data_IF_579185820922
#
_entry.id   IF_579185820922
#
_cell.length_a   1.000
_cell.length_b   1.000
_cell.length_c   1.000
_cell.angle_alpha   90.00
_cell.angle_beta   90.00
_cell.angle_gamma   90.00
#
_symmetry.space_group_name_H-M   'P 1'
#
loop_
_entity.id
_entity.type
_entity.pdbx_description
1 polymer ?
#
# COMPACT_ATOMS: atom_id res chain seq x y z
N UNK A 1 2.34 19.15 -66.51
CA UNK A 1 1.43 18.68 -67.06
C UNK A 1 0.30 18.62 -66.35
N UNK A 2 -0.93 19.83 -66.27
CA UNK A 2 -2.06 19.85 -65.46
C UNK A 2 -2.96 20.35 -66.52
N UNK A 3 -4.29 19.28 -67.25
CA UNK A 3 -5.14 19.65 -67.96
C UNK A 3 -6.02 20.04 -66.96
N UNK A 4 -6.26 21.54 -67.10
CA UNK A 4 -7.78 21.55 -66.65
C UNK A 4 -9.42 21.48 -67.47
N UNK A 5 -10.09 20.19 -66.79
CA UNK A 5 -11.39 20.15 -67.19
C UNK A 5 -12.46 21.03 -66.76
N UNK A 6 -12.86 21.63 -67.98
CA UNK A 6 -14.15 22.58 -67.87
C UNK A 6 -14.97 21.81 -68.25
N UNK A 7 -15.75 22.22 -67.37
CA UNK A 7 -17.50 21.78 -67.32
C UNK A 7 -18.22 22.49 -67.58
N UNK A 8 -19.43 22.28 -69.09
CA UNK A 8 -19.92 23.25 -69.19
C UNK A 8 -21.56 23.52 -68.45
N UNK A 9 -21.15 24.85 -68.07
CA UNK A 9 -22.61 25.48 -67.18
C UNK A 9 -24.12 25.05 -67.88
N UNK A 10 -24.84 23.97 -67.73
CA UNK A 10 -26.28 24.24 -68.24
C UNK A 10 -27.34 25.02 -67.70
N UNK A 11 -27.21 26.32 -68.19
CA UNK A 11 -28.39 27.03 -67.80
C UNK A 11 -29.64 27.47 -68.51
N UNK A 12 -30.45 27.44 -67.78
CA UNK A 12 -31.33 27.26 -68.82
C UNK A 12 -31.56 27.80 -69.22
N UNK A 13 -32.50 27.80 -70.56
CA UNK A 13 -32.93 28.67 -71.87
C UNK A 13 -34.12 29.70 -71.41
N UNK A 14 -33.85 31.09 -71.55
CA UNK A 14 -34.53 32.05 -71.26
C UNK A 14 -36.16 31.59 -71.77
N UNK A 15 -36.54 30.47 -72.70
CA UNK A 15 -37.56 29.99 -72.95
C UNK A 15 -38.18 29.39 -71.76
N UNK A 16 -37.30 28.00 -70.81
CA UNK A 16 -37.59 27.53 -70.15
C UNK A 16 -38.25 28.60 -68.85
N UNK A 17 -37.49 29.61 -68.43
CA UNK A 17 -37.78 30.75 -67.17
C UNK A 17 -39.15 31.40 -67.60
N UNK A 18 -39.65 31.68 -68.75
CA UNK A 18 -40.50 32.15 -69.34
C UNK A 18 -41.37 31.75 -68.88
N UNK A 19 -41.66 30.05 -69.31
CA UNK A 19 -42.62 29.13 -69.25
C UNK A 19 -43.29 28.89 -67.79
N UNK A 20 -41.87 28.81 -66.53
CA UNK A 20 -42.44 28.99 -65.20
C UNK A 20 -42.68 29.96 -64.77
N UNK A 21 -42.28 31.33 -65.15
CA UNK A 21 -42.64 32.56 -64.96
C UNK A 21 -43.98 32.85 -65.33
N UNK A 22 -44.75 32.66 -66.41
CA UNK A 22 -46.44 32.04 -67.34
C UNK A 22 -46.83 31.11 -66.10
N UNK A 23 -46.77 29.52 -65.71
CA UNK A 23 -47.51 29.16 -64.95
C UNK A 23 -47.35 29.27 -63.21
N UNK A 24 -46.50 30.41 -62.71
CA UNK A 24 -46.68 30.93 -61.56
C UNK A 24 -47.61 31.96 -61.46
N UNK A 25 -47.69 32.74 -62.65
CA UNK A 25 -48.68 33.58 -62.79
C UNK A 25 -50.27 33.23 -62.74
N UNK A 26 -50.43 31.84 -63.23
CA UNK A 26 -51.68 30.97 -62.84
C UNK A 26 -52.60 30.52 -62.46
N UNK A 27 -51.78 30.39 -61.76
CA UNK A 27 -51.98 29.35 -60.43
C UNK A 27 -52.37 29.92 -59.22
N UNK A 28 -54.06 29.88 -59.59
CA UNK A 28 -54.87 30.69 -58.12
C UNK A 28 -54.25 29.92 -56.68
N UNK A 29 -54.44 30.65 -55.76
CA UNK A 29 -54.00 30.80 -54.41
C UNK A 29 -55.24 29.55 -53.96
N UNK A 30 -54.88 28.45 -53.55
CA UNK A 30 -55.31 27.41 -52.72
C UNK A 30 -56.43 28.10 -51.48
N UNK A 31 -57.50 27.49 -51.72
CA UNK A 31 -58.56 27.72 -50.77
C UNK A 31 -58.15 28.32 -49.33
N UNK A 32 -58.44 29.24 -48.31
CA UNK A 32 -57.85 29.01 -47.10
C UNK A 32 -58.17 27.73 -46.08
N UNK A 33 -58.92 27.29 -46.81
CA UNK A 33 -59.75 26.14 -45.83
C UNK A 33 -58.84 24.73 -46.46
N UNK A 34 -58.37 24.76 -47.25
CA UNK A 34 -57.31 23.51 -48.00
C UNK A 34 -56.04 23.83 -46.95
N UNK A 35 -55.07 25.08 -47.19
CA UNK A 35 -54.31 25.40 -46.52
C UNK A 35 -54.26 25.94 -44.88
N UNK A 36 -55.34 26.10 -44.25
CA UNK A 36 -55.78 24.98 -42.88
C UNK A 36 -55.82 23.58 -42.75
N UNK A 37 -56.23 22.94 -43.15
CA UNK A 37 -56.12 21.71 -43.72
C UNK A 37 -54.69 21.12 -43.30
N UNK A 38 -53.74 21.81 -44.31
CA UNK A 38 -52.73 21.19 -44.51
C UNK A 38 -51.66 21.46 -43.56
N UNK A 39 -51.85 22.74 -42.34
CA UNK A 39 -51.08 23.27 -41.83
C UNK A 39 -51.16 22.68 -40.55
N UNK A 40 -52.95 22.08 -40.30
CA UNK A 40 -53.29 21.55 -38.99
C UNK A 40 -52.64 19.77 -39.30
N UNK A 41 -52.71 19.36 -40.43
CA UNK A 41 -51.89 17.88 -40.89
C UNK A 41 -50.82 17.77 -40.24
N UNK A 42 -49.85 19.15 -41.01
CA UNK A 42 -48.74 18.78 -40.40
C UNK A 42 -48.06 19.39 -39.24
N UNK A 43 -48.59 19.72 -38.44
CA UNK A 43 -48.72 20.17 -36.78
C UNK A 43 -48.82 18.64 -36.09
N UNK A 44 -49.89 18.76 -36.91
CA UNK A 44 -50.70 16.85 -35.80
C UNK A 44 -49.34 15.78 -36.05
N UNK A 45 -48.21 16.23 -37.52
CA UNK A 45 -47.73 14.90 -37.78
C UNK A 45 -46.35 15.48 -37.06
N UNK A 46 -45.91 16.73 -36.93
CA UNK A 46 -44.62 17.09 -36.53
C UNK A 46 -44.25 16.91 -34.59
N UNK A 47 -46.12 17.02 -33.92
CA UNK A 47 -45.99 16.74 -32.68
C UNK A 47 -46.11 15.24 -32.36
N UNK A 48 -46.16 14.79 -33.08
CA UNK A 48 -46.42 12.90 -33.06
C UNK A 48 -44.61 12.26 -33.20
N UNK A 49 -44.24 12.98 -34.27
CA UNK A 49 -42.69 12.76 -34.26
C UNK A 49 -42.09 13.50 -33.33
N UNK A 50 -42.12 14.15 -32.14
CA UNK A 50 -41.44 14.74 -31.33
C UNK A 50 -41.93 14.11 -30.44
N UNK A 51 -43.13 13.54 -29.98
CA UNK A 51 -43.41 12.29 -28.85
C UNK A 51 -42.41 11.13 -28.84
N UNK A 52 -42.79 10.44 -30.23
CA UNK A 52 -42.04 9.41 -30.16
C UNK A 52 -40.35 9.57 -30.33
N UNK A 53 -40.08 10.36 -30.72
CA UNK A 53 -38.50 10.91 -30.44
C UNK A 53 -38.15 10.73 -28.89
N UNK A 54 -38.68 11.73 -28.25
CA UNK A 54 -39.32 11.58 -26.86
C UNK A 54 -39.37 10.01 -26.17
N UNK A 55 -39.98 9.46 -26.54
CA UNK A 55 -40.17 7.61 -25.92
C UNK A 55 -38.72 7.06 -26.28
N UNK A 56 -38.27 7.08 -27.46
CA UNK A 56 -37.56 6.50 -27.82
C UNK A 56 -36.36 6.82 -27.18
N UNK A 57 -35.97 8.75 -26.52
CA UNK A 57 -34.94 8.51 -25.95
C UNK A 57 -35.16 7.96 -24.24
N UNK A 58 -36.18 8.05 -23.99
CA UNK A 58 -36.39 7.86 -22.82
C UNK A 58 -36.22 5.83 -22.86
N UNK A 59 -36.64 5.14 -23.98
CA UNK A 59 -36.23 3.90 -24.02
C UNK A 59 -34.75 3.10 -23.91
N UNK A 60 -34.20 4.64 -24.98
CA UNK A 60 -33.20 4.04 -25.04
C UNK A 60 -32.02 4.43 -23.69
N UNK A 61 -32.31 5.55 -23.17
CA UNK A 61 -31.76 5.38 -21.79
C UNK A 61 -32.36 4.60 -20.34
N UNK A 62 -33.48 4.12 -20.65
CA UNK A 62 -33.69 2.69 -19.83
C UNK A 62 -33.27 1.55 -19.81
N UNK A 63 -33.10 1.70 -21.62
CA UNK A 63 -32.04 0.07 -21.95
C UNK A 63 -30.67 0.35 -21.82
N UNK A 64 -30.48 1.99 -21.57
CA UNK A 64 -28.96 2.20 -21.66
C UNK A 64 -28.21 1.46 -20.50
N UNK A 65 -27.96 0.14 -20.53
CA UNK A 65 -27.04 -0.55 -19.36
C UNK A 65 -26.22 0.19 -18.52
N UNK A 66 -26.34 0.56 -17.45
CA UNK A 66 -25.32 1.08 -16.68
C UNK A 66 -24.61 -0.13 -16.07
N UNK A 67 -24.08 -1.10 -16.74
CA UNK A 67 -23.36 -1.56 -16.12
C UNK A 67 -21.75 -1.00 -16.30
N UNK A 68 -21.26 -0.65 -15.20
CA UNK A 68 -19.81 -0.23 -14.81
C UNK A 68 -18.93 -1.03 -15.50
N UNK A 69 -18.03 -0.44 -16.09
CA UNK A 69 -17.04 -0.84 -16.89
C UNK A 69 -16.13 -1.83 -16.11
N UNK A 70 -16.54 -3.47 -16.74
CA UNK A 70 -15.62 -4.45 -15.62
C UNK A 70 -14.16 -4.55 -15.13
N UNK A 71 -13.61 -3.00 -15.59
CA UNK A 71 -12.62 -2.66 -15.21
C UNK A 71 -12.84 -1.47 -14.15
N UNK A 72 -13.62 -0.49 -14.07
CA UNK A 72 -13.94 -0.05 -13.10
C UNK A 72 -14.76 -0.92 -11.86
N UNK A 73 -15.53 -1.90 -11.92
CA UNK A 73 -15.82 -2.52 -10.86
C UNK A 73 -14.75 -3.50 -10.39
N UNK A 74 -13.95 -3.79 -11.10
CA UNK A 74 -12.66 -4.49 -10.71
C UNK A 74 -11.75 -3.25 -9.78
N UNK A 75 -11.75 -2.44 -10.48
CA UNK A 75 -10.91 -0.91 -9.40
C UNK A 75 -11.71 -0.92 -8.23
N UNK A 76 -12.96 -1.04 -7.75
CA UNK A 76 -14.19 -0.29 -6.79
C UNK A 76 -13.76 -1.96 -5.77
N UNK A 77 -13.83 -2.90 -6.39
CA UNK A 77 -13.67 -4.32 -5.67
C UNK A 77 -12.73 -4.42 -5.10
N UNK A 78 -11.51 -3.93 -5.59
CA UNK A 78 -9.65 -4.16 -5.40
C UNK A 78 -9.25 -3.04 -4.41
N UNK A 79 -10.37 -1.53 -4.24
CA UNK A 79 -9.93 -1.17 -3.42
C UNK A 79 -11.29 -0.94 -2.56
N UNK A 80 -12.08 -1.62 -2.19
CA UNK A 80 -13.07 -1.77 -0.95
C UNK A 80 -12.22 -3.53 -0.26
N UNK A 81 -11.87 -4.26 -1.10
CA UNK A 81 -10.84 -5.34 -0.19
C UNK A 81 -9.46 -5.14 0.02
N UNK A 82 -8.77 -3.83 -0.10
CA UNK A 82 -7.69 -2.88 0.52
C UNK A 82 -7.88 -2.28 1.30
N UNK A 83 -9.25 -1.79 1.48
CA UNK A 83 -9.91 -0.82 2.40
C UNK A 83 -10.41 -1.47 3.76
N UNK A 84 -10.64 -2.99 3.55
CA UNK A 84 -10.92 -4.33 5.04
C UNK A 84 -9.56 -4.37 4.98
N UNK A 85 -8.74 -4.99 4.29
CA UNK A 85 -7.27 -5.07 4.97
C UNK A 85 -6.89 -4.00 5.16
N UNK A 86 -6.63 -2.95 5.20
CA UNK A 86 -6.10 -1.45 5.63
C UNK A 86 -6.59 -1.14 7.18
N UNK A 87 -6.15 -1.13 8.33
CA UNK A 87 -6.91 -0.31 9.30
C UNK A 87 -6.30 0.67 9.57
N UNK A 88 -8.01 2.57 9.35
CA UNK A 88 -7.27 3.20 10.08
C UNK A 88 -6.33 4.04 8.99
N UNK A 89 -5.88 5.38 9.29
CA UNK A 89 -5.78 6.07 7.93
C UNK A 89 -4.49 6.66 8.65
N UNK A 90 -3.07 6.51 7.86
CA UNK A 90 -1.91 6.60 7.45
C UNK A 90 -1.67 8.12 7.17
N UNK A 91 -0.37 8.23 8.24
CA UNK A 91 0.07 9.77 7.46
C UNK A 91 1.07 9.83 6.14
N UNK A 92 0.79 10.58 5.56
CA UNK A 92 2.24 10.55 4.18
C UNK A 92 3.40 9.61 4.99
N UNK A 93 3.59 8.66 4.08
CA UNK A 93 4.67 8.07 4.32
C UNK A 93 5.72 8.57 3.43
N UNK A 94 6.93 8.66 4.40
CA UNK A 94 8.45 9.24 3.75
C UNK A 94 9.58 8.43 4.69
N UNK A 95 10.77 8.05 4.56
CA UNK A 95 11.89 7.52 4.94
C UNK A 95 13.08 8.37 4.69
N UNK A 96 14.06 8.14 5.14
CA UNK A 96 15.13 8.42 5.46
C UNK A 96 16.72 7.38 5.92
N UNK A 97 17.81 7.61 5.42
CA UNK A 97 18.99 6.96 5.74
C UNK A 97 19.64 7.47 6.68
N UNK A 98 19.27 6.09 7.85
CA UNK A 98 20.38 6.59 9.14
C UNK A 98 21.60 6.06 9.37
N UNK A 99 21.55 4.78 8.47
CA UNK A 99 23.32 4.55 7.99
C UNK A 99 23.64 3.93 7.12
N UNK A 100 24.66 3.77 6.20
CA UNK A 100 25.20 2.46 5.35
C UNK A 100 26.15 1.80 6.12
N UNK A 101 26.52 1.81 7.51
CA UNK A 101 27.24 0.97 8.06
C UNK A 101 27.45 0.44 9.32
N UNK A 102 25.93 -0.75 10.22
CA UNK A 102 25.66 -0.97 9.00
C UNK A 102 24.29 -1.00 8.08
N UNK A 103 23.55 -1.01 6.86
CA UNK A 103 22.24 -0.38 6.41
C UNK A 103 20.97 -0.65 7.75
N UNK A 104 20.97 0.87 7.50
CA UNK A 104 19.60 1.07 8.79
C UNK A 104 18.37 2.10 7.55
N UNK A 105 17.61 1.77 7.63
CA UNK A 105 16.70 2.78 7.03
C UNK A 105 15.35 3.20 8.04
N UNK A 106 15.30 4.18 8.23
CA UNK A 106 14.01 4.62 8.55
C UNK A 106 12.60 4.59 7.67
N UNK A 107 11.44 4.07 8.27
CA UNK A 107 9.91 4.57 7.30
C UNK A 107 9.25 5.10 8.34
N UNK A 108 8.63 6.20 8.54
CA UNK A 108 7.60 6.76 9.10
C UNK A 108 6.82 6.71 8.41
N UNK A 109 5.38 6.65 9.66
CA UNK A 109 3.81 6.47 9.34
C UNK A 109 3.77 5.70 8.33
N UNK A 110 4.42 4.36 8.21
CA UNK A 110 4.66 3.13 8.13
C UNK A 110 3.52 2.06 8.39
N UNK A 111 3.07 2.02 9.73
CA UNK A 111 1.67 1.83 10.42
C UNK A 111 0.85 2.67 10.84
N UNK A 112 -0.77 2.15 10.32
CA UNK A 112 -1.47 3.31 11.22
C UNK A 112 -1.66 2.86 12.97
N UNK A 113 -2.20 3.74 13.77
CA UNK A 113 -2.15 3.54 14.50
C UNK A 113 -2.96 2.25 15.26
N UNK A 114 -4.17 2.00 14.54
CA UNK A 114 -4.79 1.25 14.34
C UNK A 114 -4.39 -0.14 14.26
N UNK A 115 -3.55 -0.29 12.84
CA UNK A 115 -2.47 -1.25 12.24
C UNK A 115 -2.06 -2.17 14.22
N UNK A 116 -1.07 -0.61 14.62
CA UNK A 116 -0.07 -1.08 15.68
C UNK A 116 -1.25 -1.28 17.15
N UNK A 117 -2.23 -1.21 17.51
CA UNK A 117 -3.18 -1.91 18.51
C UNK A 117 -3.92 -3.11 18.29
N UNK A 118 -4.57 -3.22 16.77
CA UNK A 118 -4.47 -4.47 16.69
C UNK A 118 -3.73 -5.43 16.79
N UNK A 119 -2.27 -4.86 16.31
CA UNK A 119 -1.44 -6.20 16.36
C UNK A 119 -1.05 -6.23 17.99
N UNK A 120 -0.88 -4.99 19.20
CA UNK A 120 -0.73 -5.64 20.35
C UNK A 120 -2.17 -6.02 20.93
N UNK A 121 -3.15 -6.10 20.91
CA UNK A 121 -4.59 -6.39 21.39
C UNK A 121 -4.78 -7.93 21.11
N UNK A 122 -4.08 -8.51 20.04
CA UNK A 122 -4.04 -9.76 18.97
C UNK A 122 -3.07 -10.40 19.75
N UNK A 123 -1.98 -9.93 20.55
CA UNK A 123 -0.83 -10.30 20.89
C UNK A 123 -1.21 -10.77 22.16
N UNK A 124 -1.36 -9.64 23.07
CA UNK A 124 -1.61 -9.66 24.43
C UNK A 124 -1.98 -10.82 24.76
N UNK A 125 -2.75 -11.70 24.57
CA UNK A 125 -3.17 -12.63 25.58
C UNK A 125 -2.63 -14.10 25.35
N UNK A 126 -1.84 -14.02 24.17
CA UNK A 126 -1.09 -15.15 23.55
C UNK A 126 0.75 -14.77 24.02
N UNK A 127 1.23 -14.00 24.97
CA UNK A 127 1.88 -13.77 25.13
C UNK A 127 2.75 -15.02 26.05
N UNK A 128 3.76 -15.63 25.86
CA UNK A 128 4.59 -16.26 26.74
C UNK A 128 6.27 -15.65 27.04
N UNK A 129 6.61 -15.75 28.32
CA UNK A 129 7.63 -15.26 28.81
C UNK A 129 9.25 -15.76 27.83
N UNK A 130 10.13 -14.78 26.81
CA UNK A 130 10.50 -14.90 26.07
C UNK A 130 11.73 -15.88 26.43
N UNK A 131 12.14 -16.85 25.58
CA UNK A 131 13.35 -18.07 26.09
C UNK A 131 14.23 -17.96 24.90
N UNK A 132 15.67 -17.81 25.87
CA UNK A 132 16.52 -18.00 24.60
C UNK A 132 17.27 -19.14 24.88
N UNK A 133 17.13 -19.83 23.39
CA UNK A 133 17.65 -21.24 23.56
C UNK A 133 19.13 -21.57 24.02
N UNK A 134 19.00 -21.84 25.06
CA UNK A 134 20.92 -22.63 25.45
C UNK A 134 21.37 -23.37 24.39
N UNK A 135 22.30 -22.72 23.21
CA UNK A 135 23.55 -23.69 22.48
C UNK A 135 23.47 -24.97 22.40
N UNK A 136 23.81 -25.50 23.90
CA UNK A 136 24.76 -26.46 24.32
C UNK A 136 23.81 -27.34 24.48
N UNK A 137 22.68 -27.44 25.29
CA UNK A 137 21.55 -28.19 25.10
C UNK A 137 20.32 -28.60 24.43
N UNK A 138 19.70 -27.42 23.88
CA UNK A 138 18.50 -26.33 23.23
C UNK A 138 17.62 -26.41 24.11
N UNK A 139 18.08 -26.75 25.57
CA UNK A 139 16.64 -26.19 26.22
C UNK A 139 16.74 -24.53 26.96
N UNK A 140 14.90 -24.43 26.85
CA UNK A 140 15.56 -22.58 27.61
C UNK A 140 15.99 -22.30 28.35
N UNK A 141 16.62 -21.46 28.35
CA UNK A 141 17.84 -20.61 28.95
C UNK A 141 17.02 -19.59 30.32
N UNK A 142 16.72 -19.45 31.20
CA UNK A 142 16.77 -18.15 32.00
C UNK A 142 17.22 -17.23 31.93
N UNK A 143 17.22 -16.46 31.41
CA UNK A 143 18.68 -15.13 31.30
C UNK A 143 18.38 -13.75 31.02
N UNK A 144 19.03 -13.21 31.24
CA UNK A 144 18.91 -11.57 31.50
C UNK A 144 19.53 -11.21 30.40
N UNK A 145 19.44 -11.74 28.99
CA UNK A 145 19.53 -11.49 27.89
C UNK A 145 18.29 -11.08 26.59
N UNK A 146 17.32 -11.67 27.09
CA UNK A 146 16.81 -11.39 26.71
C UNK A 146 15.29 -11.57 27.60
N UNK A 147 14.59 -10.50 27.87
CA UNK A 147 13.58 -9.78 29.62
C UNK A 147 12.34 -10.26 28.99
N UNK A 148 12.21 -9.87 27.90
CA UNK A 148 10.67 -9.72 27.60
C UNK A 148 9.60 -10.68 27.55
N UNK A 149 8.30 -10.98 27.32
CA UNK A 149 7.27 -11.74 26.70
C UNK A 149 6.72 -11.83 25.37
N UNK A 150 6.63 -12.76 24.56
CA UNK A 150 6.80 -12.48 22.95
C UNK A 150 6.12 -13.91 22.26
N UNK A 151 5.53 -13.51 21.38
CA UNK A 151 4.65 -14.70 20.35
C UNK A 151 5.32 -14.65 18.67
N UNK A 152 4.64 -15.76 18.16
CA UNK A 152 4.66 -15.31 16.47
C UNK A 152 3.49 -16.19 16.21
N UNK A 153 3.11 -14.80 15.59
CA UNK A 153 1.97 -15.02 14.21
C UNK A 153 2.07 -16.25 13.29
N UNK A 154 1.27 -16.85 12.62
CA UNK A 154 1.81 -17.78 11.46
C UNK A 154 1.56 -16.76 10.30
N UNK A 155 2.22 -17.40 9.76
CA UNK A 155 2.42 -15.72 7.92
C UNK A 155 1.04 -16.05 7.55
N UNK A 156 0.53 -14.60 7.43
CA UNK A 156 -1.23 -14.43 6.72
C UNK A 156 -1.83 -14.78 7.34
N UNK A 157 -1.65 -14.86 8.84
CA UNK A 157 -2.78 -15.42 9.78
C UNK A 157 -3.79 -14.79 9.62
N UNK A 158 -4.38 -13.43 9.48
CA UNK A 158 -5.07 -12.59 9.54
C UNK A 158 -5.13 -11.67 8.64
N UNK A 159 -6.49 -11.29 7.72
CA UNK A 159 -6.13 -9.94 6.52
C UNK A 159 -5.21 -9.40 6.45
N UNK A 160 -5.41 -8.33 8.08
CA UNK A 160 -4.35 -7.05 7.97
C UNK A 160 -3.10 -7.57 8.23
N UNK A 161 -2.43 -8.81 9.07
CA UNK A 161 -1.59 -8.92 9.13
C UNK A 161 -0.83 -9.40 7.54
N UNK A 162 -1.42 -10.22 7.31
CA UNK A 162 -1.30 -10.35 5.73
C UNK A 162 -0.65 -9.11 4.80
N UNK A 163 -1.72 -7.98 4.65
CA UNK A 163 -1.20 -7.06 4.29
C UNK A 163 -0.11 -6.05 4.99
N UNK A 164 -0.22 -6.33 6.17
CA UNK A 164 1.14 -5.78 6.68
C UNK A 164 2.58 -6.29 6.36
N UNK A 165 2.64 -7.61 6.12
CA UNK A 165 3.22 -8.73 6.05
C UNK A 165 3.90 -8.36 4.30
N UNK A 166 2.85 -8.63 3.29
CA UNK A 166 2.96 -7.73 2.10
C UNK A 166 3.73 -6.22 2.07
N UNK A 167 3.57 -5.23 2.83
CA UNK A 167 3.65 -3.89 2.68
C UNK A 167 5.19 -4.36 3.28
N UNK A 168 5.82 -4.57 4.13
CA UNK A 168 6.84 -5.19 4.07
C UNK A 168 7.95 -5.77 3.10
N UNK A 169 7.35 -6.46 2.81
CA UNK A 169 7.79 -7.28 1.36
C UNK A 169 8.23 -6.28 0.16
N UNK A 170 7.03 -5.49 0.39
CA UNK A 170 6.89 -4.40 -0.88
C UNK A 170 8.53 -3.05 -0.40
N UNK A 171 8.43 -3.10 0.65
CA UNK A 171 9.54 -2.27 1.44
C UNK A 171 11.03 -2.64 1.05
N UNK A 172 11.41 -3.67 1.67
CA UNK A 172 12.34 -4.55 1.72
C UNK A 172 13.08 -4.90 0.35
N UNK A 173 12.19 -5.00 -0.22
CA UNK A 173 12.34 -5.87 -1.76
C UNK A 173 12.49 -7.17 -1.65
N UNK A 174 12.24 -8.07 -0.33
CA UNK A 174 12.03 -9.14 -0.19
C UNK A 174 10.92 -10.12 -0.32
N UNK A 175 10.24 -11.30 -1.06
CA UNK A 175 9.41 -11.39 -0.99
C UNK A 175 8.68 -12.58 0.50
N UNK A 176 7.48 -12.36 0.64
CA UNK A 176 6.71 -12.11 2.00
C UNK A 176 6.72 -13.93 2.06
N UNK A 177 7.36 -14.90 1.56
CA UNK A 177 7.28 -16.45 1.67
C UNK A 177 8.95 -16.74 2.26
N UNK A 178 9.75 -15.61 1.97
CA UNK A 178 11.02 -15.27 2.85
C UNK A 178 11.07 -14.88 4.19
N UNK A 179 9.28 -14.37 4.76
CA UNK A 179 9.37 -13.67 5.78
C UNK A 179 9.59 -15.47 7.18
N UNK A 180 9.75 -15.04 8.16
CA UNK A 180 9.09 -15.53 9.70
C UNK A 180 7.94 -15.08 9.58
N UNK A 181 6.97 -16.00 10.87
CA UNK A 181 5.92 -15.15 11.18
C UNK A 181 6.36 -14.12 12.11
N UNK A 182 5.15 -12.94 12.06
CA UNK A 182 5.60 -11.60 12.72
C UNK A 182 5.39 -12.31 14.02
N UNK A 183 6.92 -11.59 15.02
CA UNK A 183 6.74 -11.62 16.16
C UNK A 183 6.43 -10.74 17.33
N UNK A 184 5.57 -10.06 18.30
CA UNK A 184 5.52 -9.59 18.93
C UNK A 184 5.97 -9.97 20.05
N UNK A 185 6.29 -8.97 20.59
CA UNK A 185 7.24 -8.99 22.02
C UNK A 185 7.20 -7.78 22.91
N UNK A 186 6.21 -7.62 23.96
CA UNK A 186 6.31 -6.98 25.15
C UNK A 186 7.24 -6.90 26.17
N UNK A 187 8.19 -5.40 26.47
CA UNK A 187 9.02 -5.32 27.21
C UNK A 187 8.28 -4.02 28.65
N UNK A 188 8.50 -4.63 29.75
CA UNK A 188 8.10 -3.77 31.05
C UNK A 188 9.49 -3.00 31.24
N UNK A 189 9.34 -2.22 32.32
CA UNK A 189 10.10 -1.17 32.55
C UNK A 189 11.16 -2.13 33.77
N UNK A 190 12.25 -1.55 32.80
CA UNK A 190 13.08 -2.68 33.41
C UNK A 190 13.83 -3.62 32.26
N UNK A 191 13.19 -4.24 31.96
CA UNK A 191 13.61 -5.24 30.44
C UNK A 191 14.43 -4.58 29.40
N UNK A 192 14.80 -5.30 29.01
CA UNK A 192 15.89 -5.44 27.41
C UNK A 192 15.64 -6.82 27.16
N UNK A 193 16.60 -6.20 26.13
CA UNK A 193 17.63 -7.68 24.80
C UNK A 193 18.28 -6.72 24.66
N UNK A 194 19.71 -7.67 25.00
CA UNK A 194 21.40 -7.38 24.99
C UNK A 194 21.48 -8.06 23.78
N UNK A 195 22.62 -7.17 23.63
CA UNK A 195 23.40 -6.84 22.00
C UNK A 195 23.85 -8.68 21.97
N UNK A 196 23.45 -8.24 20.15
CA UNK A 196 23.03 -9.40 19.67
C UNK A 196 23.12 -8.96 18.14
N UNK A 197 23.47 -10.39 17.23
CA UNK A 197 22.56 -10.78 16.30
C UNK A 197 21.57 -11.45 15.44
N UNK A 198 20.83 -10.70 14.26
CA UNK A 198 19.80 -11.17 13.81
C UNK A 198 20.18 -12.53 12.94
N UNK A 199 21.13 -12.87 12.60
CA UNK A 199 21.74 -13.61 11.56
C UNK A 199 22.23 -15.14 12.40
N UNK A 200 22.59 -16.32 11.84
CA UNK A 200 22.19 -17.40 12.50
C UNK A 200 23.46 -17.91 12.25
N UNK A 201 24.78 -18.35 13.45
CA UNK A 201 25.86 -19.03 13.77
C UNK A 201 25.88 -20.58 13.72
N UNK A 202 24.39 -21.04 13.89
CA UNK A 202 24.43 -22.04 13.59
C UNK A 202 23.82 -23.01 12.74
N UNK A 203 24.60 -24.03 11.90
CA UNK A 203 23.81 -24.52 10.47
C UNK A 203 22.54 -24.58 10.71
N UNK A 204 21.72 -25.46 11.67
CA UNK A 204 20.65 -26.22 11.87
C UNK A 204 19.37 -24.77 11.62
N UNK A 205 19.79 -23.82 11.85
CA UNK A 205 18.56 -22.17 11.81
C UNK A 205 19.10 -22.54 10.34
N UNK A 206 20.16 -22.51 9.87
CA UNK A 206 20.38 -22.05 8.10
C UNK A 206 19.52 -23.06 7.49
N UNK A 207 19.15 -24.11 7.63
CA UNK A 207 18.60 -24.86 7.17
C UNK A 207 16.97 -24.89 6.83
N UNK A 208 16.89 -23.68 7.26
CA UNK A 208 15.35 -23.78 7.39
C UNK A 208 15.45 -21.68 6.90
N UNK A 209 15.70 -21.60 5.41
CA UNK A 209 15.26 -20.89 4.43
C UNK A 209 16.56 -19.89 4.15
N UNK A 210 17.70 -20.00 4.54
CA UNK A 210 19.55 -19.99 4.52
C UNK A 210 19.62 -18.86 5.47
N UNK A 211 20.83 -17.72 5.79
CA UNK A 211 20.52 -16.32 6.48
C UNK A 211 19.91 -15.63 6.74
N UNK A 212 19.32 -15.17 7.91
CA UNK A 212 18.65 -13.86 7.98
C UNK A 212 19.03 -12.60 7.07
N UNK A 213 18.51 -12.51 6.16
CA UNK A 213 19.00 -11.51 5.17
C UNK A 213 18.69 -9.95 5.81
N UNK A 214 17.70 -9.93 6.35
CA UNK A 214 16.96 -8.43 6.93
C UNK A 214 15.97 -8.61 8.03
N UNK A 215 15.56 -7.47 8.72
CA UNK A 215 15.16 -7.30 9.80
C UNK A 215 14.28 -5.82 9.80
N UNK A 216 12.65 -6.45 10.17
CA UNK A 216 12.00 -5.20 9.65
C UNK A 216 11.40 -5.08 11.36
N UNK A 217 11.62 -3.82 11.82
CA UNK A 217 11.09 -3.68 13.11
C UNK A 217 10.33 -2.53 13.49
N UNK A 218 8.83 -2.59 14.05
CA UNK A 218 8.45 -1.53 14.92
C UNK A 218 8.32 -1.51 15.72
N UNK A 219 8.10 -0.81 16.79
CA UNK A 219 8.50 -0.49 18.05
C UNK A 219 7.73 1.14 18.75
N UNK A 220 6.92 0.78 19.90
CA UNK A 220 6.49 1.78 20.44
C UNK A 220 7.35 1.78 21.78
N UNK A 221 7.47 2.82 22.54
CA UNK A 221 7.36 3.09 23.85
C UNK A 221 7.84 4.78 24.36
N UNK A 222 6.90 4.86 25.98
CA UNK A 222 7.17 6.00 26.24
C UNK A 222 8.58 6.96 26.23
N UNK A 223 9.44 6.24 27.14
CA UNK A 223 10.71 6.28 27.38
C UNK A 223 11.33 5.46 27.23
N UNK A 224 13.20 5.57 27.15
CA UNK A 224 14.36 4.56 26.86
C UNK A 224 13.55 3.14 25.67
N UNK A 225 14.01 2.07 25.60
CA UNK A 225 13.43 1.51 24.72
C UNK A 225 14.54 1.35 23.43
N UNK A 226 15.21 2.21 23.10
CA UNK A 226 15.72 2.38 22.47
C UNK A 226 16.31 1.28 21.05
N UNK A 227 16.34 1.26 19.94
CA UNK A 227 17.15 -0.13 19.27
C UNK A 227 18.80 0.31 19.10
N UNK A 228 19.60 0.59 19.24
CA UNK A 228 20.82 0.75 19.46
C UNK A 228 21.99 -0.11 18.41
N UNK A 229 22.66 0.75 17.33
CA UNK A 229 23.72 -0.09 16.33
C UNK A 229 25.10 0.15 17.35
N UNK A 230 25.94 -0.38 18.28
CA UNK A 230 26.90 0.13 19.23
C UNK A 230 28.05 0.69 18.40
N UNK A 231 28.11 -0.10 16.51
CA UNK A 231 29.12 -0.28 15.89
C UNK A 231 28.99 0.46 14.77
N UNK A 232 27.89 1.36 14.63
CA UNK A 232 27.38 1.81 13.52
C UNK A 232 28.43 3.07 13.21
N UNK A 233 28.70 3.34 11.66
CA UNK A 233 29.68 4.14 11.36
C UNK A 233 29.47 5.79 11.47
N UNK A 234 28.48 6.35 12.66
CA UNK A 234 27.74 7.51 12.42
C UNK A 234 28.30 8.36 13.53
N UNK A 235 27.83 9.81 13.64
CA UNK A 235 27.85 10.90 14.36
C UNK A 235 26.78 10.41 15.29
N UNK A 236 27.12 9.66 16.09
CA UNK A 236 25.59 9.61 17.60
C UNK A 236 25.13 10.95 17.70
N UNK A 237 25.89 12.05 18.12
CA UNK A 237 25.56 13.37 18.63
C UNK A 237 25.18 13.99 17.34
N UNK A 238 25.05 13.85 16.36
CA UNK A 238 24.14 14.42 15.32
C UNK A 238 22.60 14.01 14.90
N UNK A 239 22.33 13.16 15.75
CA UNK A 239 21.24 13.00 16.22
C UNK A 239 20.06 13.76 16.39
N UNK A 240 19.01 14.32 15.89
CA UNK A 240 17.71 14.92 15.95
C UNK A 240 17.82 14.51 17.66
N UNK A 241 17.04 13.89 17.80
CA UNK A 241 16.86 12.99 19.16
C UNK A 241 17.70 12.74 20.47
N UNK A 242 19.04 13.47 19.88
CA UNK A 242 19.83 12.46 20.90
C UNK A 242 20.10 13.04 22.27
N UNK A 243 19.60 13.89 22.66
CA UNK A 243 19.29 14.57 23.78
C UNK A 243 18.33 13.78 24.66
N UNK A 244 17.60 13.10 24.04
CA UNK A 244 16.36 12.43 24.83
C UNK A 244 16.72 11.11 24.91
N UNK A 245 17.69 10.73 24.41
CA UNK A 245 18.50 9.07 24.38
C UNK A 245 18.92 9.26 26.02
N UNK A 246 18.25 7.65 25.99
CA UNK A 246 18.82 7.11 27.25
C UNK A 246 20.77 7.24 27.44
N UNK A 247 21.02 7.06 28.68
CA UNK A 247 22.65 6.75 28.75
C UNK A 247 22.97 5.26 27.61
N UNK A 248 21.99 3.99 27.41
CA UNK A 248 22.27 2.88 26.77
C UNK A 248 21.94 3.32 24.71
N UNK A 249 21.71 4.06 24.64
CA UNK A 249 21.56 4.87 23.37
C UNK A 249 22.03 5.59 23.09
N UNK A 250 23.00 6.44 23.45
CA UNK A 250 24.00 7.04 23.39
C UNK A 250 25.27 6.53 23.04
N UNK A 251 25.59 5.05 22.90
CA UNK A 251 26.18 4.30 22.80
C UNK A 251 26.66 3.99 21.49
N UNK A 252 25.82 4.15 20.61
CA UNK A 252 26.08 4.06 18.98
C UNK A 252 24.33 4.98 18.37
N UNK A 253 24.52 4.54 17.10
CA UNK A 253 23.21 4.94 16.42
C UNK A 253 22.15 4.39 16.98
N UNK A 254 21.12 5.11 17.37
CA UNK A 254 19.90 5.17 17.71
C UNK A 254 18.89 5.33 17.72
N UNK A 255 17.90 4.28 17.63
CA UNK A 255 16.31 4.99 17.17
C UNK A 255 15.25 4.94 17.97
N UNK A 256 14.90 5.86 18.16
CA UNK A 256 13.76 5.50 19.31
C UNK A 256 12.63 5.34 18.77
N UNK A 257 12.01 4.43 19.35
CA UNK A 257 10.64 3.99 19.40
C UNK A 257 9.11 5.03 18.98
N UNK A 258 8.88 5.05 18.19
CA UNK A 258 7.69 5.66 18.09
C UNK A 258 6.36 5.03 17.26
N UNK A 259 5.16 5.29 17.46
CA UNK A 259 3.82 4.22 17.15
C UNK A 259 4.12 4.52 15.68
N UNK A 260 4.18 3.70 14.91
CA UNK A 260 3.73 4.32 13.25
C UNK A 260 4.89 3.42 12.49
N UNK A 261 6.06 4.12 13.30
CA UNK A 261 7.31 4.04 12.93
C UNK A 261 8.12 2.74 12.61
N UNK A 262 9.05 2.63 11.39
CA UNK A 262 9.84 1.08 11.33
C UNK A 262 10.91 1.66 11.05
N UNK A 263 11.85 0.47 11.65
CA UNK A 263 13.32 0.46 10.61
C UNK A 263 13.24 -0.98 9.91
N UNK A 264 14.31 -0.74 8.90
CA UNK A 264 14.72 -1.74 8.03
C UNK A 264 16.05 -1.91 8.39
N UNK A 265 17.08 -2.79 8.80
CA UNK A 265 17.99 -3.05 9.07
C UNK A 265 18.85 -4.58 8.58
N UNK A 266 19.56 -4.42 7.52
CA UNK A 266 20.41 -5.72 7.38
C UNK A 266 21.19 -6.14 7.96
N UNK A 267 21.15 -7.54 8.01
CA UNK A 267 21.71 -8.52 8.92
C UNK A 267 23.23 -9.04 7.93
N UNK A 268 23.04 -8.85 6.57
CA UNK A 268 24.21 -9.28 5.63
C UNK A 268 24.79 -7.98 4.48
N UNK A 269 25.55 -7.78 4.45
CA UNK A 269 26.52 -7.34 3.70
C UNK A 269 26.03 -7.99 1.69
N UNK A 270 25.98 -6.33 1.15
CA UNK A 270 25.61 -7.13 -0.41
C UNK A 270 26.56 -8.30 -0.80
N UNK A 271 27.30 -8.76 -0.47
CA UNK A 271 27.99 -9.95 -0.79
C UNK A 271 27.51 -11.06 -0.27
N UNK A 272 26.69 -10.93 0.71
CA UNK A 272 26.01 -12.20 1.53
C UNK A 272 26.91 -12.57 2.66
N UNK A 273 27.84 -12.17 2.75
CA UNK A 273 28.70 -12.39 4.23
C UNK A 273 27.82 -11.52 5.64
N UNK A 274 27.81 -12.01 6.59
CA UNK A 274 27.34 -11.50 7.98
C UNK A 274 28.17 -10.11 8.26
N UNK A 275 27.30 -9.60 8.59
CA UNK A 275 27.86 -7.88 8.59
C UNK A 275 28.03 -7.64 9.95
N UNK A 276 29.44 -7.44 11.00
CA UNK A 276 29.13 -7.62 12.37
C UNK A 276 29.00 -6.34 13.00
N UNK A 277 28.44 -5.36 11.88
CA UNK A 277 28.38 -3.97 12.34
C UNK A 277 26.53 -3.61 12.89
N UNK A 278 25.72 -4.93 11.94
CA UNK A 278 24.78 -5.08 12.27
C UNK A 278 24.29 -5.61 13.58
N UNK A 279 24.95 -5.44 14.75
CA UNK A 279 24.79 -6.33 16.32
C UNK A 279 23.96 -5.07 16.97
N UNK A 280 23.12 -4.89 16.91
CA UNK A 280 21.94 -4.33 17.96
C UNK A 280 21.82 -4.76 19.40
N UNK A 281 21.27 -3.87 20.26
CA UNK A 281 20.79 -4.30 21.33
C UNK A 281 19.35 -3.24 21.53
N UNK A 282 17.93 -3.80 22.55
CA UNK A 282 17.46 -3.05 22.61
C UNK A 282 17.47 -2.80 23.90
N UNK A 283 17.72 -1.81 24.15
CA UNK A 283 17.91 -0.47 25.45
C UNK A 283 16.86 -1.10 26.56
N UNK A 284 17.16 -0.73 27.80
CA UNK A 284 15.90 -0.67 29.22
C UNK A 284 14.95 0.14 29.05
N UNK A 285 13.79 -0.31 29.17
CA UNK A 285 12.65 0.47 29.01
C UNK A 285 12.39 1.09 30.24
N UNK A 286 12.46 2.96 30.37
CA UNK A 286 12.71 3.39 31.86
C UNK A 286 11.36 3.90 31.82
N UNK A 287 10.12 4.29 31.38
CA UNK A 287 9.06 4.68 31.39
C UNK A 287 7.91 3.68 30.16
N UNK A 288 6.89 3.44 30.91
CA UNK A 288 5.94 2.90 30.20
C UNK A 288 5.97 1.60 29.70
N UNK A 289 5.56 1.02 28.50
CA UNK A 289 5.66 -0.64 27.74
C UNK A 289 5.92 -0.53 26.78
N UNK A 290 6.84 -1.10 26.31
CA UNK A 290 7.58 -1.06 25.13
C UNK A 290 6.63 -2.35 24.33
N UNK A 291 6.20 -1.95 23.13
CA UNK A 291 5.79 -3.39 22.61
C UNK A 291 6.55 -3.05 20.94
N UNK A 292 7.52 -4.29 20.40
CA UNK A 292 7.86 -4.16 19.17
C UNK A 292 7.34 -5.54 18.41
N UNK A 293 7.42 -4.93 17.10
CA UNK A 293 7.05 -5.69 16.29
C UNK A 293 7.99 -6.46 15.05
N UNK A 294 8.43 -7.66 15.34
CA UNK A 294 9.69 -8.21 14.04
C UNK A 294 9.51 -8.90 13.72
N UNK A 295 9.44 -8.90 11.70
CA UNK A 295 9.72 -9.74 11.15
C UNK A 295 11.54 -9.87 10.50
N UNK A 296 11.59 -10.72 10.83
CA UNK A 296 12.73 -11.55 10.01
C UNK A 296 12.61 -12.13 8.58
N UNK A 297 14.09 -11.74 7.50
CA UNK A 297 13.16 -12.16 6.28
C UNK A 297 14.88 -12.79 5.67
N UNK A 298 14.76 -13.72 5.04
CA UNK A 298 15.85 -14.70 4.85
C UNK A 298 15.98 -14.76 3.27
N UNK A 299 17.53 -15.12 3.01
CA UNK A 299 17.82 -15.36 1.70
C UNK A 299 17.19 -16.00 0.61
N UNK A 300 16.23 -17.19 1.10
CA UNK A 300 15.72 -18.06 0.60
C UNK A 300 14.18 -18.25 1.13
N UNK A 301 13.46 -19.08 0.58
CA UNK A 301 11.92 -19.25 1.07
C UNK A 301 12.17 -19.80 2.18
N UNK A 302 10.92 -19.37 3.36
CA UNK A 302 11.16 -19.52 4.62
C UNK A 302 10.26 -20.97 4.46
N UNK A 303 10.38 -22.05 4.71
CA UNK A 303 9.02 -23.07 5.30
C UNK A 303 9.00 -23.19 6.91
N UNK A 304 8.00 -22.29 7.08
CA UNK A 304 7.22 -22.30 8.82
C UNK A 304 6.58 -23.92 8.87
N UNK A 305 7.09 -24.27 9.89
CA UNK A 305 6.64 -25.72 10.53
C UNK A 305 5.24 -25.47 10.05
N UNK A 306 4.10 -26.46 9.72
CA UNK A 306 3.01 -26.74 9.95
C UNK A 306 2.24 -26.69 11.14
#
# INVERSE_FOLDING_TARGET
>A
MARSIRYPRLLPSKRLLRSIARRVRQSRPLPLGTILRYAIVSTTILIVAVVLWMIISVVLFLFRDHRLDPYEESLLTYQNEVKDEVLGERGEPWSEVLSWKPRVFMYHNFLSKEECEYLTNLAEPHLVRSAVINRSNGKPRNTSFRTSSSMFFKRGQYKTIRAIEKRIADFAFIPTEHGEGLQVAHYKAGERYAAHHDYFSDKFSIRKGGQRIATFLISDVEKGGETVFPYAKVNTSSLPWYNELSACGKRGLAIKPKMGDAILFWSLRPDGAPDPLSMHEGCPVIEGNKWACTKWMHVEFFRSRQ
#
